data_IF_400535141570
#
_entry.id   IF_400535141570
#
_cell.length_a   1.000
_cell.length_b   1.000
_cell.length_c   1.000
_cell.angle_alpha   90.00
_cell.angle_beta   90.00
_cell.angle_gamma   90.00
#
_symmetry.space_group_name_H-M   'P 1'
#
loop_
_entity.id
_entity.type
_entity.pdbx_description
1 polymer ?
#
# COMPACT_ATOMS: atom_id res chain seq x y z
N UNK A 1 -24.86 23.87 -14.71
CA UNK A 1 -24.71 24.85 -13.97
C UNK A 1 -24.91 25.22 -12.36
N UNK A 2 -25.76 24.01 -11.65
CA UNK A 2 -25.24 24.33 -10.15
C UNK A 2 -24.40 23.51 -9.68
N UNK A 3 -23.65 22.45 -10.22
CA UNK A 3 -22.61 21.95 -9.85
C UNK A 3 -21.25 23.20 -10.05
N UNK A 4 -21.41 24.03 -10.59
CA UNK A 4 -19.99 24.91 -10.93
C UNK A 4 -20.11 26.07 -9.79
N UNK A 5 -21.55 26.13 -9.04
CA UNK A 5 -21.70 27.35 -7.85
C UNK A 5 -20.93 26.21 -6.61
N UNK A 6 -21.02 24.72 -6.52
CA UNK A 6 -20.55 24.26 -5.14
C UNK A 6 -18.96 24.15 -5.48
N UNK A 7 -18.60 24.17 -6.61
CA UNK A 7 -17.07 24.00 -6.95
C UNK A 7 -16.41 25.51 -6.58
N UNK A 8 -17.26 26.72 -7.16
CA UNK A 8 -16.50 27.55 -6.82
C UNK A 8 -16.38 27.93 -5.20
N UNK A 9 -17.01 27.90 -4.53
CA UNK A 9 -17.64 28.25 -3.39
C UNK A 9 -16.28 27.28 -2.13
N UNK A 10 -16.22 26.15 -2.84
CA UNK A 10 -15.48 25.42 -2.11
C UNK A 10 -13.52 25.85 -2.74
N UNK A 11 -13.99 26.52 -3.33
CA UNK A 11 -12.28 26.82 -4.27
C UNK A 11 -12.15 28.27 -3.41
N UNK A 12 -13.06 29.28 -3.00
CA UNK A 12 -12.90 30.70 -3.09
C UNK A 12 -12.97 30.00 -0.81
N UNK A 13 -13.35 29.31 -0.39
CA UNK A 13 -13.14 28.85 1.13
C UNK A 13 -11.35 27.86 1.69
N UNK A 14 -11.53 27.64 0.15
CA UNK A 14 -9.77 27.10 -0.02
C UNK A 14 -8.69 27.65 0.56
N UNK A 15 -9.23 28.78 -0.83
CA UNK A 15 -7.77 30.26 -0.92
C UNK A 15 -8.07 31.12 0.50
N UNK A 16 -9.22 31.30 0.53
CA UNK A 16 -9.32 32.07 2.07
C UNK A 16 -8.35 31.28 3.35
N UNK A 17 -8.64 30.59 3.47
CA UNK A 17 -7.81 29.99 4.61
C UNK A 17 -6.65 29.53 4.00
N UNK A 18 -5.68 29.51 2.64
CA UNK A 18 -5.00 29.91 2.53
C UNK A 18 -4.07 31.16 2.39
N UNK A 19 -4.74 32.02 2.19
CA UNK A 19 -4.11 33.36 2.29
C UNK A 19 -4.22 33.78 4.07
N UNK A 20 -4.73 33.07 4.74
CA UNK A 20 -4.84 33.61 6.25
C UNK A 20 -3.37 33.13 6.46
N UNK A 21 -3.13 31.62 6.20
CA UNK A 21 -1.72 31.12 6.62
C UNK A 21 -0.04 31.53 5.99
N UNK A 22 -1.02 32.52 4.97
CA UNK A 22 0.40 32.80 4.28
C UNK A 22 0.61 34.13 4.92
N UNK A 23 -0.21 34.95 5.38
CA UNK A 23 -0.14 36.19 6.15
C UNK A 23 0.63 35.87 7.64
N UNK A 24 -0.04 34.76 7.96
CA UNK A 24 0.82 34.62 9.14
C UNK A 24 2.18 34.24 9.08
N UNK A 25 2.52 33.19 7.84
CA UNK A 25 4.06 32.87 7.44
C UNK A 25 5.22 34.22 7.19
N UNK A 26 4.66 35.20 6.31
CA UNK A 26 5.22 36.29 6.12
C UNK A 26 5.56 37.21 7.32
N UNK A 27 4.49 37.65 8.21
CA UNK A 27 4.65 38.36 9.35
C UNK A 27 6.28 37.65 10.22
N UNK A 28 6.34 36.45 10.06
CA UNK A 28 7.38 35.61 11.20
C UNK A 28 8.61 35.49 10.03
N UNK A 29 8.41 35.63 9.10
CA UNK A 29 9.84 35.77 8.23
C UNK A 29 10.41 37.58 7.91
N UNK A 30 9.58 38.00 8.29
CA UNK A 30 10.16 39.51 8.30
C UNK A 30 10.94 40.10 9.95
N UNK A 31 10.93 38.86 10.58
CA UNK A 31 11.67 39.35 12.03
C UNK A 31 12.74 38.43 12.17
N UNK A 32 13.17 37.88 10.97
CA UNK A 32 14.42 36.82 11.25
C UNK A 32 15.49 37.37 10.38
N UNK A 33 16.04 38.61 10.25
CA UNK A 33 17.07 39.69 9.83
C UNK A 33 18.18 38.89 10.83
N UNK A 34 18.83 38.42 10.16
CA UNK A 34 20.72 38.15 10.07
C UNK A 34 21.20 37.30 10.94
N UNK A 35 22.37 36.96 10.72
CA UNK A 35 23.23 36.21 12.08
C UNK A 35 23.18 34.65 12.43
N UNK A 36 23.87 33.62 11.85
CA UNK A 36 24.27 32.68 12.22
C UNK A 36 25.08 31.72 10.95
N UNK A 37 27.04 32.62 10.84
CA UNK A 37 27.92 31.68 10.89
C UNK A 37 28.52 31.53 12.26
N UNK A 38 28.29 30.50 13.01
CA UNK A 38 29.76 29.34 13.72
C UNK A 38 29.53 28.59 14.22
N UNK A 39 30.41 27.58 14.43
CA UNK A 39 31.09 26.56 14.76
C UNK A 39 29.98 25.22 14.99
N UNK A 40 30.25 24.06 14.01
CA UNK A 40 30.78 22.82 14.78
C UNK A 40 32.04 22.36 14.49
N UNK A 41 32.83 22.06 15.58
CA UNK A 41 34.04 21.22 15.50
C UNK A 41 34.22 20.01 15.91
N UNK A 42 34.17 18.85 15.05
CA UNK A 42 34.16 17.25 15.44
C UNK A 42 35.71 16.94 15.83
N UNK A 43 35.48 16.32 16.95
CA UNK A 43 36.75 15.40 17.45
C UNK A 43 37.42 14.20 16.56
N UNK A 44 38.61 13.93 16.79
CA UNK A 44 39.14 13.00 15.74
C UNK A 44 39.65 11.66 15.93
N UNK A 45 38.72 10.82 15.37
CA UNK A 45 39.05 9.26 15.11
C UNK A 45 40.72 8.70 14.95
N UNK A 46 41.01 7.78 15.92
CA UNK A 46 41.95 6.61 16.49
C UNK A 46 41.81 5.29 15.80
N UNK A 47 42.65 4.98 15.22
CA UNK A 47 42.89 3.42 14.61
C UNK A 47 43.78 2.73 15.17
N UNK A 48 42.85 1.60 15.69
CA UNK A 48 43.85 0.56 16.28
C UNK A 48 44.44 -0.32 15.42
N UNK A 49 45.74 -0.46 15.27
CA UNK A 49 46.70 -2.28 14.69
C UNK A 49 46.67 -2.92 15.57
N UNK A 50 46.17 -4.07 15.72
CA UNK A 50 46.41 -5.66 16.17
C UNK A 50 46.69 -6.72 15.98
N UNK A 51 47.48 -7.32 15.65
CA UNK A 51 47.54 -9.16 15.26
C UNK A 51 47.15 -9.93 16.24
N UNK A 52 46.91 -10.99 15.94
CA UNK A 52 46.72 -12.15 16.38
C UNK A 52 46.76 -12.74 17.82
N UNK A 53 45.18 -13.37 18.07
CA UNK A 53 45.27 -14.13 19.19
C UNK A 53 44.20 -14.81 19.15
N UNK A 54 44.41 -16.19 18.78
CA UNK A 54 43.24 -17.20 18.66
C UNK A 54 42.67 -17.81 20.11
N UNK A 55 41.96 -16.73 20.54
CA UNK A 55 40.92 -17.67 21.97
C UNK A 55 40.05 -17.91 21.86
N UNK A 56 39.27 -18.96 22.28
CA UNK A 56 38.41 -19.34 22.37
C UNK A 56 37.40 -19.11 22.21
N UNK A 57 35.93 -18.35 21.35
CA UNK A 57 34.89 -17.36 21.71
C UNK A 57 34.03 -18.03 22.57
N UNK A 58 33.78 -17.42 23.70
CA UNK A 58 33.07 -17.84 24.81
C UNK A 58 31.45 -18.33 24.23
N UNK A 59 31.12 -19.58 24.75
CA UNK A 59 30.11 -20.63 24.10
C UNK A 59 29.03 -18.61 24.48
N UNK A 60 27.98 -18.85 23.72
CA UNK A 60 26.78 -17.64 23.71
C UNK A 60 25.85 -18.35 24.99
N UNK A 61 26.13 -17.67 26.21
CA UNK A 61 25.09 -17.75 27.11
C UNK A 61 23.67 -17.78 26.41
N UNK A 62 23.41 -18.60 27.13
CA UNK A 62 21.41 -18.63 26.97
C UNK A 62 20.56 -18.05 27.07
N UNK A 63 20.17 -17.73 26.15
CA UNK A 63 19.01 -16.13 26.39
C UNK A 63 18.22 -16.47 27.32
N UNK A 64 18.04 -15.64 28.42
CA UNK A 64 17.03 -16.15 29.79
C UNK A 64 15.71 -16.03 29.20
N UNK A 65 14.57 -16.73 30.08
CA UNK A 65 13.40 -17.06 29.12
C UNK A 65 12.75 -15.74 29.31
N UNK A 66 11.83 -15.51 28.27
CA UNK A 66 11.20 -14.07 28.54
C UNK A 66 10.34 -13.61 29.67
N UNK A 67 10.60 -12.29 30.63
CA UNK A 67 10.08 -12.35 31.69
C UNK A 67 8.68 -13.17 31.32
N UNK A 68 7.52 -12.91 32.39
CA UNK A 68 6.35 -13.21 32.44
C UNK A 68 6.17 -11.27 32.30
N UNK A 69 4.73 -11.11 31.96
CA UNK A 69 4.51 -9.58 32.00
C UNK A 69 3.97 -9.26 33.42
N UNK A 70 4.14 -7.84 33.65
CA UNK A 70 3.16 -7.52 34.61
C UNK A 70 1.63 -7.45 34.67
N UNK A 71 0.99 -7.80 35.61
CA UNK A 71 -0.27 -7.29 35.49
C UNK A 71 -0.59 -5.69 35.10
N UNK A 72 0.29 -5.12 35.60
CA UNK A 72 0.31 -3.16 35.46
C UNK A 72 0.79 -3.26 33.58
N UNK A 73 1.54 -4.11 33.04
CA UNK A 73 1.88 -4.36 31.67
C UNK A 73 1.00 -5.08 31.04
N UNK A 74 0.02 -5.56 31.12
CA UNK A 74 -0.85 -6.08 30.57
C UNK A 74 -2.29 -5.13 30.63
N UNK A 75 -2.46 -4.57 31.94
CA UNK A 75 -3.68 -3.13 32.48
C UNK A 75 -3.33 -1.82 30.94
N UNK A 76 -1.94 -1.66 30.94
CA UNK A 76 -1.58 -0.49 30.01
C UNK A 76 -1.78 -1.11 28.81
N UNK A 77 -1.43 -2.18 28.15
CA UNK A 77 -1.44 -2.93 27.01
C UNK A 77 -2.68 -2.86 26.65
N UNK A 78 -4.24 -3.24 27.56
CA UNK A 78 -5.26 -2.93 27.42
C UNK A 78 -5.80 -1.33 27.08
N UNK A 79 -5.69 -0.73 27.52
CA UNK A 79 -5.72 1.23 27.45
C UNK A 79 -5.39 1.19 26.05
N UNK A 80 -4.00 1.03 25.76
CA UNK A 80 -3.76 1.32 24.56
C UNK A 80 -4.92 0.65 22.98
N UNK A 81 -5.36 -0.32 23.49
CA UNK A 81 -6.27 -1.30 22.47
C UNK A 81 -7.20 -0.51 22.20
N UNK A 82 -8.05 -0.21 23.84
CA UNK A 82 -9.00 0.78 23.88
C UNK A 82 -9.31 1.83 22.93
N UNK A 83 -8.12 2.75 23.24
CA UNK A 83 -7.86 3.38 22.66
C UNK A 83 -7.83 3.75 20.70
N UNK A 84 -7.48 2.41 20.11
CA UNK A 84 -6.94 2.37 19.01
C UNK A 84 -8.48 1.97 18.42
N UNK A 85 -9.32 1.50 19.25
CA UNK A 85 -10.94 1.41 18.82
C UNK A 85 -11.66 2.64 19.12
N UNK A 86 -11.48 3.40 19.54
CA UNK A 86 -12.17 4.61 19.72
C UNK A 86 -11.66 5.37 18.94
N UNK A 87 -10.43 5.61 18.35
CA UNK A 87 -10.42 6.13 16.85
C UNK A 87 -11.12 5.75 16.17
N UNK A 88 -11.31 4.57 15.79
CA UNK A 88 -11.82 4.14 15.01
C UNK A 88 -13.54 4.27 14.81
N UNK A 89 -13.85 4.49 16.10
CA UNK A 89 -15.06 5.05 16.02
C UNK A 89 -15.54 6.45 15.42
N UNK A 90 -14.72 7.60 15.29
CA UNK A 90 -14.86 8.53 15.28
C UNK A 90 -14.79 8.24 13.20
N UNK A 91 -14.41 7.40 13.33
CA UNK A 91 -14.22 7.37 11.42
C UNK A 91 -15.90 6.64 10.71
N UNK A 92 -16.45 6.03 11.56
CA UNK A 92 -18.03 5.23 10.98
C UNK A 92 -18.58 6.27 10.40
N UNK A 93 -18.84 7.28 10.63
CA UNK A 93 -19.92 8.02 9.91
C UNK A 93 -19.15 8.33 8.90
N UNK A 94 -17.92 8.86 8.61
CA UNK A 94 -17.42 9.26 7.19
C UNK A 94 -17.68 7.49 6.15
N UNK A 95 -16.88 6.91 6.82
CA UNK A 95 -16.84 5.30 6.45
C UNK A 95 -18.66 4.89 5.67
N UNK A 96 -19.64 5.11 6.60
CA UNK A 96 -20.47 4.96 6.32
C UNK A 96 -21.67 5.27 5.67
N UNK A 97 -21.33 6.70 5.24
CA UNK A 97 -22.29 7.79 4.20
C UNK A 97 -20.86 7.34 2.83
N UNK A 98 -19.70 6.90 2.85
CA UNK A 98 -18.71 6.97 1.59
C UNK A 98 -19.18 5.35 1.07
N UNK A 99 -20.43 4.62 2.23
CA UNK A 99 -20.72 3.03 1.44
C UNK A 99 -21.78 3.87 0.43
N UNK A 100 -22.45 4.37 0.55
CA UNK A 100 -24.00 4.64 0.21
C UNK A 100 -24.98 4.54 1.03
N UNK A 101 -24.83 4.05 2.25
CA UNK A 101 -25.79 3.42 3.04
C UNK A 101 -26.68 4.97 3.83
N UNK A 102 -27.93 4.28 3.73
CA UNK A 102 -29.25 5.63 3.52
C UNK A 102 -28.95 5.98 5.19
N UNK A 103 -29.21 7.53 5.18
CA UNK A 103 -28.76 8.18 6.28
C UNK A 103 -29.43 7.45 7.55
N UNK A 104 -30.28 7.22 7.39
CA UNK A 104 -31.40 7.42 8.84
C UNK A 104 -30.26 5.28 9.32
N UNK A 105 -29.72 5.13 8.22
CA UNK A 105 -29.39 3.23 9.03
C UNK A 105 -28.52 3.63 9.42
N UNK A 106 -27.13 4.85 8.86
CA UNK A 106 -25.91 4.78 9.18
C UNK A 106 -25.71 5.66 10.45
N UNK A 107 -27.05 6.39 10.42
CA UNK A 107 -27.27 7.01 11.94
C UNK A 107 -27.52 6.07 13.03
N UNK A 108 -28.08 5.01 12.80
CA UNK A 108 -28.63 3.69 13.95
C UNK A 108 -27.44 3.37 13.98
N UNK A 109 -26.57 2.65 13.02
CA UNK A 109 -24.89 2.38 13.55
C UNK A 109 -24.37 3.42 14.22
N UNK A 110 -24.61 4.39 13.71
CA UNK A 110 -23.21 5.77 14.65
C UNK A 110 -23.90 5.44 16.10
N UNK A 111 -25.28 5.30 16.19
CA UNK A 111 -25.50 5.66 17.61
C UNK A 111 -25.26 4.14 18.36
N UNK A 112 -25.56 3.22 17.49
CA UNK A 112 -25.27 1.71 18.58
C UNK A 112 -23.57 1.49 18.56
N UNK A 113 -23.03 2.20 17.66
CA UNK A 113 -21.22 2.10 18.03
C UNK A 113 -20.84 3.23 19.32
N UNK A 114 -21.51 4.44 18.79
CA UNK A 114 -21.37 5.57 20.32
C UNK A 114 -21.87 5.23 21.66
N UNK A 115 -22.93 4.28 21.62
CA UNK A 115 -23.56 3.24 22.86
C UNK A 115 -22.31 2.35 23.30
N UNK A 116 -21.36 1.56 22.66
CA UNK A 116 -20.58 0.81 22.60
C UNK A 116 -19.40 1.27 23.04
N UNK A 117 -18.73 2.47 22.63
CA UNK A 117 -17.95 3.58 22.82
C UNK A 117 -17.85 3.94 24.44
N UNK A 118 -19.24 4.75 24.86
CA UNK A 118 -19.51 5.52 25.43
C UNK A 118 -19.14 3.97 26.56
N UNK A 119 -19.58 2.76 26.71
CA UNK A 119 -19.24 1.91 27.80
C UNK A 119 -17.79 1.54 27.68
N UNK A 120 -16.96 1.72 26.72
CA UNK A 120 -15.49 1.50 26.30
C UNK A 120 -14.95 2.72 27.27
N UNK A 121 -15.00 4.06 26.95
CA UNK A 121 -14.73 5.10 27.93
C UNK A 121 -14.87 4.36 29.13
N UNK A 122 -15.95 4.62 29.43
CA UNK A 122 -16.15 4.69 31.12
C UNK A 122 -15.06 3.27 31.72
N UNK A 123 -15.08 2.11 31.43
CA UNK A 123 -14.61 0.95 31.37
C UNK A 123 -12.96 1.39 31.44
N UNK A 124 -12.53 2.18 30.21
CA UNK A 124 -11.41 2.11 30.36
C UNK A 124 -10.51 3.77 31.67
N UNK A 125 -11.78 4.65 31.92
CA UNK A 125 -11.61 5.81 32.81
C UNK A 125 -11.36 5.00 34.22
N UNK A 126 -12.25 4.24 34.39
CA UNK A 126 -11.87 2.77 35.69
C UNK A 126 -10.91 2.00 35.80
N UNK A 127 -10.33 1.89 34.84
CA UNK A 127 -9.13 1.05 34.95
C UNK A 127 -7.96 2.21 34.81
N UNK A 128 -8.01 3.23 34.55
CA UNK A 128 -7.10 4.49 35.02
C UNK A 128 -7.17 4.62 35.93
N UNK A 129 -8.29 5.13 36.74
CA UNK A 129 -8.40 5.46 38.13
C UNK A 129 -7.46 4.69 38.90
N UNK A 130 -8.03 3.00 38.75
CA UNK A 130 -7.52 1.78 39.74
C UNK A 130 -6.00 2.20 39.37
N UNK A 131 -5.20 2.70 38.38
CA UNK A 131 -4.15 2.68 38.14
C UNK A 131 -3.34 3.22 38.72
N UNK A 132 -3.84 4.47 39.30
CA UNK A 132 -3.69 5.70 39.72
C UNK A 132 -3.32 5.55 41.16
N UNK A 133 -4.16 4.93 41.75
CA UNK A 133 -4.52 4.71 43.22
C UNK A 133 -4.14 3.62 43.75
N UNK A 134 -3.19 2.62 42.90
CA UNK A 134 -3.10 1.58 43.08
C UNK A 134 -4.20 0.33 43.84
N UNK A 135 -5.74 0.47 43.00
CA UNK A 135 -6.39 -0.32 43.70
C UNK A 135 -6.12 -1.80 43.10
N UNK A 136 -7.05 -2.48 43.13
CA UNK A 136 -7.07 -4.15 43.16
C UNK A 136 -7.34 -4.04 41.48
N UNK A 137 -6.84 -4.28 39.85
CA UNK A 137 -6.92 -4.77 39.08
C UNK A 137 -7.83 -5.93 38.26
N UNK A 138 -8.03 -6.90 39.19
CA UNK A 138 -8.79 -7.74 38.45
C UNK A 138 -10.12 -7.15 37.99
N UNK A 139 -10.89 -6.62 38.61
CA UNK A 139 -12.11 -6.56 38.46
C UNK A 139 -12.16 -5.70 37.02
N UNK A 140 -11.79 -3.96 37.66
CA UNK A 140 -11.91 -3.88 36.40
C UNK A 140 -10.91 -3.77 35.13
N UNK A 141 -9.76 -4.98 34.46
CA UNK A 141 -9.63 -5.76 33.80
C UNK A 141 -10.02 -6.23 33.21
N UNK A 142 -11.01 -6.92 33.67
CA UNK A 142 -12.67 -7.86 33.49
C UNK A 142 -13.37 -6.84 32.62
N UNK A 143 -13.73 -5.74 33.64
CA UNK A 143 -14.99 -4.97 32.72
C UNK A 143 -14.26 -4.33 31.35
N UNK A 144 -13.17 -3.70 31.38
CA UNK A 144 -12.27 -3.62 30.48
C UNK A 144 -12.96 -4.71 29.12
N UNK A 145 -12.58 -5.56 29.10
CA UNK A 145 -12.14 -6.78 28.63
C UNK A 145 -13.30 -7.03 27.87
N UNK A 146 -14.67 -7.40 28.90
CA UNK A 146 -15.85 -7.30 28.40
C UNK A 146 -16.36 -6.24 27.44
N UNK A 147 -16.48 -4.80 28.10
CA UNK A 147 -16.89 -3.75 27.06
C UNK A 147 -15.76 -3.69 25.63
N UNK A 148 -14.60 -3.99 25.69
CA UNK A 148 -13.90 -4.62 24.34
C UNK A 148 -14.33 -5.28 23.27
N UNK A 149 -14.91 -6.19 24.31
CA UNK A 149 -15.41 -7.79 23.45
C UNK A 149 -16.37 -7.03 22.75
N UNK A 150 -17.24 -6.29 23.43
CA UNK A 150 -18.84 -5.76 23.01
C UNK A 150 -18.70 -5.18 21.72
N UNK A 151 -17.58 -4.46 21.94
CA UNK A 151 -17.55 -3.05 21.30
C UNK A 151 -17.19 -4.03 19.68
N UNK A 152 -16.16 -5.14 19.56
CA UNK A 152 -15.87 -5.61 18.35
C UNK A 152 -16.79 -6.48 17.66
N UNK A 153 -17.58 -6.94 18.82
CA UNK A 153 -18.91 -8.13 17.95
C UNK A 153 -19.85 -6.51 17.56
N UNK A 154 -20.11 -5.77 17.99
CA UNK A 154 -20.98 -4.52 17.40
C UNK A 154 -19.84 -4.43 16.04
N UNK A 155 -18.74 -3.83 16.15
CA UNK A 155 -17.97 -3.52 15.10
C UNK A 155 -18.16 -4.44 13.81
N UNK A 156 -18.11 -5.39 14.21
CA UNK A 156 -18.40 -6.89 13.11
C UNK A 156 -19.69 -6.59 12.43
N UNK A 157 -21.08 -6.42 13.16
CA UNK A 157 -21.94 -6.65 13.12
C UNK A 157 -21.87 -5.21 11.98
N UNK A 158 -22.20 -4.09 12.35
CA UNK A 158 -21.73 -2.54 11.27
C UNK A 158 -21.37 -3.59 10.12
N UNK A 159 -19.81 -3.84 10.26
CA UNK A 159 -18.88 -4.13 9.00
C UNK A 159 -20.02 -5.12 7.84
N UNK A 160 -20.39 -6.29 8.85
CA UNK A 160 -20.95 -6.84 8.11
C UNK A 160 -22.69 -6.36 7.63
N UNK A 161 -23.20 -5.63 8.17
CA UNK A 161 -24.65 -4.74 7.46
C UNK A 161 -23.86 -3.79 6.34
N UNK A 162 -22.88 -3.00 6.13
CA UNK A 162 -22.44 -1.74 5.49
C UNK A 162 -21.66 -2.85 3.81
N UNK A 163 -21.43 -4.33 4.08
CA UNK A 163 -21.27 -4.68 3.34
C UNK A 163 -22.68 -5.30 2.26
N UNK A 164 -23.38 -5.21 3.25
CA UNK A 164 -24.77 -5.84 2.33
C UNK A 164 -25.23 -4.64 2.24
N UNK A 165 -25.75 -3.84 2.77
CA UNK A 165 -26.07 -1.94 2.06
C UNK A 165 -25.31 -1.51 0.69
N UNK A 166 -24.06 -1.96 1.00
CA UNK A 166 -23.13 -1.38 -0.15
C UNK A 166 -23.71 -2.35 -1.56
N UNK A 167 -24.12 -3.43 -1.51
CA UNK A 167 -24.42 -4.66 -2.31
C UNK A 167 -25.91 -4.08 -2.91
N UNK A 168 -27.01 -3.84 -1.65
CA UNK A 168 -28.41 -3.30 -2.37
C UNK A 168 -27.96 -1.61 -2.89
N UNK A 169 -27.15 -1.06 -2.52
CA UNK A 169 -26.99 0.24 -3.18
C UNK A 169 -26.61 0.09 -4.71
N UNK A 170 -25.23 -1.22 -4.85
CA UNK A 170 -24.95 -1.26 -6.65
C UNK A 170 -25.95 -1.59 -6.49
N UNK A 171 -27.34 -2.80 -6.19
CA UNK A 171 -28.53 -3.24 -6.66
C UNK A 171 -29.11 -2.25 -7.33
N UNK A 172 -28.93 -1.02 -6.25
CA UNK A 172 -30.32 0.32 -6.80
C UNK A 172 -29.99 0.90 -7.86
N UNK A 173 -28.47 1.36 -8.08
CA UNK A 173 -27.59 2.30 -8.60
C UNK A 173 -27.11 1.52 -10.01
N UNK A 174 -26.46 0.39 -10.30
CA UNK A 174 -26.08 -0.25 -11.07
C UNK A 174 -27.41 -1.19 -11.70
N UNK A 175 -28.39 -0.75 -11.16
CA UNK A 175 -29.58 -1.81 -11.75
C UNK A 175 -30.53 -1.13 -12.84
N UNK A 176 -29.96 0.46 -13.52
CA UNK A 176 -30.05 0.83 -14.46
C UNK A 176 -29.28 -0.13 -15.62
N UNK A 177 -29.66 -1.68 -16.01
CA UNK A 177 -29.29 -2.13 -17.13
C UNK A 177 -30.22 -3.83 -17.18
N UNK A 178 -30.70 -4.27 -15.64
CA UNK A 178 -30.46 -5.33 -15.01
C UNK A 178 -32.09 -5.78 -15.46
N UNK A 179 -32.81 -6.70 -16.17
CA UNK A 179 -33.84 -7.13 -16.25
C UNK A 179 -34.83 -7.73 -16.16
N UNK A 180 -34.07 -8.14 -14.81
CA UNK A 180 -35.55 -8.77 -13.46
C UNK A 180 -34.41 -8.84 -12.28
N UNK A 181 -35.49 -8.64 -10.98
CA UNK A 181 -34.76 -9.08 -9.82
C UNK A 181 -33.89 -9.58 -9.49
N UNK A 182 -33.56 -11.31 -9.86
CA UNK A 182 -33.04 -12.46 -9.97
C UNK A 182 -31.78 -11.91 -10.58
N UNK A 183 -31.18 -11.11 -11.97
CA UNK A 183 -30.04 -10.60 -11.94
C UNK A 183 -29.32 -9.51 -11.27
N UNK A 184 -29.81 -8.87 -10.77
CA UNK A 184 -29.31 -7.91 -9.24
C UNK A 184 -29.32 -8.66 -8.33
N UNK A 185 -30.14 -9.37 -7.56
CA UNK A 185 -29.84 -10.43 -6.23
C UNK A 185 -28.34 -11.47 -6.76
N UNK A 186 -28.00 -11.67 -8.25
CA UNK A 186 -26.91 -12.68 -8.22
C UNK A 186 -25.38 -11.65 -8.61
N UNK A 187 -25.84 -10.62 -9.07
CA UNK A 187 -24.30 -9.64 -9.04
C UNK A 187 -23.97 -8.92 -7.83
N UNK A 188 -25.15 -8.35 -6.68
CA UNK A 188 -24.73 -8.46 -5.51
C UNK A 188 -24.09 -9.26 -4.65
N UNK A 189 -24.83 -10.68 -5.12
CA UNK A 189 -24.37 -11.89 -4.20
C UNK A 189 -23.20 -12.41 -4.89
N UNK A 190 -22.17 -11.92 -6.17
CA UNK A 190 -21.30 -11.95 -6.78
C UNK A 190 -20.10 -10.58 -6.35
N UNK A 191 -20.66 -9.49 -5.62
CA UNK A 191 -20.19 -8.29 -5.11
C UNK A 191 -19.85 -8.97 -3.65
N UNK A 192 -20.64 -9.16 -2.83
CA UNK A 192 -20.39 -9.70 -1.71
C UNK A 192 -19.46 -10.79 -1.52
N UNK A 193 -19.52 -12.14 -2.72
CA UNK A 193 -18.39 -12.56 -2.47
C UNK A 193 -17.29 -12.25 -2.89
N UNK A 194 -16.99 -10.97 -3.66
CA UNK A 194 -15.90 -10.90 -4.28
C UNK A 194 -14.94 -10.23 -2.72
N UNK A 195 -15.82 -9.26 -2.63
CA UNK A 195 -15.40 -8.39 -1.09
C UNK A 195 -14.83 -9.10 0.73
N UNK A 196 -15.61 -10.84 0.35
CA UNK A 196 -15.73 -11.87 1.32
C UNK A 196 -14.28 -12.20 0.84
N UNK A 197 -14.02 -12.09 0.04
CA UNK A 197 -12.82 -13.15 -0.39
C UNK A 197 -12.74 -14.81 -0.79
N UNK A 198 -14.17 -15.16 -0.81
CA UNK A 198 -14.65 -16.47 -0.84
C UNK A 198 -15.00 -16.66 -2.30
N UNK A 199 -14.08 -16.46 -3.75
CA UNK A 199 -14.86 -16.58 -4.99
C UNK A 199 -15.90 -18.02 -5.23
N UNK A 200 -16.73 -18.67 -5.35
CA UNK A 200 -16.91 -19.28 -6.16
C UNK A 200 -16.91 -19.24 -7.63
N UNK A 201 -16.45 -20.06 -8.25
CA UNK A 201 -15.70 -20.53 -9.12
C UNK A 201 -16.98 -20.80 -10.33
N UNK A 202 -17.61 -20.10 -10.90
CA UNK A 202 -18.57 -20.21 -12.02
C UNK A 202 -18.27 -19.28 -13.04
N UNK A 203 -18.05 -20.26 -14.14
CA UNK A 203 -17.15 -19.66 -15.67
C UNK A 203 -18.44 -19.10 -16.54
N UNK A 204 -19.32 -19.18 -15.86
CA UNK A 204 -20.85 -18.38 -16.38
C UNK A 204 -21.08 -16.87 -15.74
N UNK A 205 -20.45 -16.94 -14.64
CA UNK A 205 -20.18 -15.47 -14.13
C UNK A 205 -19.19 -14.73 -15.17
N UNK A 206 -18.26 -14.99 -15.11
CA UNK A 206 -17.04 -14.87 -15.84
C UNK A 206 -17.32 -13.98 -17.28
N UNK A 207 -18.14 -15.10 -18.21
CA UNK A 207 -18.32 -14.78 -19.36
C UNK A 207 -19.40 -14.06 -19.91
N UNK A 208 -20.16 -13.81 -18.60
CA UNK A 208 -21.60 -12.65 -19.05
C UNK A 208 -20.60 -11.11 -18.33
N UNK A 209 -19.99 -10.94 -17.99
CA UNK A 209 -18.96 -9.47 -17.68
C UNK A 209 -18.14 -9.16 -18.82
N UNK A 210 -17.88 -10.18 -19.55
CA UNK A 210 -16.90 -9.61 -20.66
C UNK A 210 -17.65 -9.60 -22.05
N UNK A 211 -18.96 -9.46 -21.98
CA UNK A 211 -20.40 -9.44 -23.16
C UNK A 211 -20.75 -8.28 -22.69
N UNK A 212 -20.75 -7.62 -21.31
CA UNK A 212 -21.07 -6.61 -21.17
C UNK A 212 -20.37 -5.18 -21.25
N UNK A 213 -18.99 -5.30 -21.49
CA UNK A 213 -18.03 -4.59 -21.58
C UNK A 213 -17.77 -4.25 -22.99
N UNK A 214 -17.87 -5.00 -23.76
CA UNK A 214 -17.83 -4.98 -25.50
C UNK A 214 -19.21 -4.63 -26.29
N UNK A 215 -20.41 -4.42 -25.47
CA UNK A 215 -21.67 -3.75 -26.23
C UNK A 215 -21.33 -2.18 -26.07
N UNK A 216 -20.63 -1.51 -25.17
CA UNK A 216 -20.83 -0.31 -24.72
C UNK A 216 -19.82 0.63 -25.89
N UNK A 217 -19.25 -0.24 -27.22
CA UNK A 217 -18.22 0.67 -27.46
C UNK A 217 -16.98 1.92 -27.16
N UNK A 218 -16.56 0.95 -25.91
CA UNK A 218 -15.29 1.63 -25.08
C UNK A 218 -13.61 1.54 -26.52
N UNK A 219 -14.13 1.55 -27.84
CA UNK A 219 -13.30 1.39 -28.66
C UNK A 219 -13.52 1.82 -30.11
N UNK A 220 -12.94 2.65 -30.25
CA UNK A 220 -13.03 3.39 -31.82
C UNK A 220 -11.99 2.96 -33.23
N UNK A 221 -12.14 3.07 -34.26
CA UNK A 221 -11.46 2.10 -34.89
C UNK A 221 -10.21 2.68 -35.67
N UNK A 222 -10.25 4.19 -35.40
CA UNK A 222 -8.74 4.78 -36.43
C UNK A 222 -7.42 4.68 -35.19
N UNK A 223 -7.35 4.22 -34.70
CA UNK A 223 -6.09 4.36 -33.72
C UNK A 223 -4.86 3.83 -34.60
N UNK A 224 -3.31 4.04 -34.33
CA UNK A 224 -2.38 3.24 -35.13
C UNK A 224 -1.90 2.25 -34.19
N UNK A 225 -2.64 1.74 -33.19
CA UNK A 225 -3.03 0.82 -32.00
C UNK A 225 -3.43 -0.37 -32.69
N UNK A 226 -4.21 -0.81 -34.13
CA UNK A 226 -4.84 -1.59 -34.15
C UNK A 226 -3.88 -2.45 -35.36
N UNK A 227 -2.41 -2.33 -35.65
CA UNK A 227 -1.58 -2.90 -36.00
C UNK A 227 -0.64 -3.97 -34.78
N UNK A 228 -0.55 -3.43 -33.67
CA UNK A 228 -0.16 -4.13 -32.33
C UNK A 228 -1.72 -4.67 -32.12
N UNK A 229 -2.55 -4.49 -32.18
CA UNK A 229 -4.13 -5.21 -31.75
C UNK A 229 -4.46 -6.44 -32.68
N UNK A 230 -3.85 -6.50 -33.32
CA UNK A 230 -4.26 -7.71 -34.25
C UNK A 230 -3.32 -8.87 -34.02
N UNK A 231 -1.95 -8.76 -32.68
CA UNK A 231 -1.34 -9.70 -32.46
C UNK A 231 -1.64 -9.56 -30.75
N UNK A 232 -2.39 -8.89 -30.32
CA UNK A 232 -3.00 -8.93 -28.95
C UNK A 232 -4.65 -9.20 -28.45
N UNK A 233 -5.55 -9.77 -29.40
CA UNK A 233 -6.81 -9.78 -28.68
C UNK A 233 -7.36 -10.98 -29.73
N UNK A 234 -7.17 -12.42 -29.14
CA UNK A 234 -8.13 -12.88 -29.35
C UNK A 234 -8.23 -14.27 -27.92
N UNK A 235 -8.78 -13.97 -27.14
CA UNK A 235 -8.94 -14.90 -26.01
C UNK A 235 -9.90 -16.34 -26.36
N UNK A 236 -9.19 -17.66 -25.51
CA UNK A 236 -10.04 -18.64 -25.76
C UNK A 236 -9.47 -19.70 -24.96
N UNK A 237 -10.26 -19.98 -23.97
CA UNK A 237 -10.42 -21.69 -23.56
C UNK A 237 -9.25 -22.12 -23.28
N UNK A 238 -9.06 -23.22 -22.51
CA UNK A 238 -7.65 -23.91 -22.00
C UNK A 238 -7.54 -24.97 -22.54
N UNK A 239 -7.68 -25.11 -23.98
CA UNK A 239 -7.59 -26.78 -24.92
C UNK A 239 -7.21 -26.27 -26.63
N UNK A 240 -7.37 -24.55 -27.01
CA UNK A 240 -7.22 -24.20 -28.23
C UNK A 240 -6.28 -23.59 -28.39
N UNK A 241 -5.37 -22.73 -29.41
CA UNK A 241 -4.80 -21.59 -29.24
C UNK A 241 -5.91 -20.72 -30.04
N UNK A 242 -5.08 -19.46 -30.10
CA UNK A 242 -5.61 -18.57 -30.97
C UNK A 242 -6.57 -18.01 -32.19
N UNK A 243 -5.94 -19.63 -33.10
CA UNK A 243 -6.58 -20.10 -34.29
C UNK A 243 -8.30 -21.10 -33.87
N UNK A 244 -8.10 -21.93 -33.15
CA UNK A 244 -9.00 -22.62 -32.82
C UNK A 244 -8.09 -24.05 -32.90
N UNK A 245 -6.87 -23.82 -33.60
CA UNK A 245 -6.07 -25.67 -33.66
C UNK A 245 -5.61 -26.00 -31.91
N UNK A 246 -5.61 -26.83 -31.80
CA UNK A 246 -4.97 -28.19 -30.47
C UNK A 246 -3.80 -27.22 -30.34
N UNK A 247 -3.27 -26.80 -29.20
CA UNK A 247 -1.91 -25.89 -28.78
C UNK A 247 -0.94 -26.94 -28.83
N UNK A 248 0.05 -26.46 -29.62
CA UNK A 248 1.01 -27.08 -29.81
C UNK A 248 2.20 -27.74 -29.19
N UNK A 249 2.44 -29.05 -29.22
CA UNK A 249 3.06 -30.05 -28.09
C UNK A 249 3.94 -29.71 -27.36
N UNK A 250 4.62 -29.01 -28.06
CA UNK A 250 6.28 -28.31 -27.50
C UNK A 250 5.83 -27.42 -26.47
N UNK A 251 4.29 -26.88 -25.80
CA UNK A 251 3.70 -26.02 -24.60
C UNK A 251 3.94 -27.34 -23.67
N UNK A 252 4.04 -28.88 -23.70
CA UNK A 252 4.17 -29.45 -22.75
C UNK A 252 5.71 -30.05 -22.22
N UNK A 253 6.58 -28.95 -22.94
CA UNK A 253 7.67 -29.45 -22.05
C UNK A 253 8.25 -28.27 -21.43
N UNK A 254 7.07 -27.38 -20.62
CA UNK A 254 7.33 -25.99 -19.86
C UNK A 254 6.75 -26.72 -18.81
N UNK A 255 5.88 -27.87 -18.64
CA UNK A 255 5.11 -28.42 -17.63
C UNK A 255 6.27 -29.23 -16.55
N UNK A 256 6.05 -28.57 -15.17
CA UNK A 256 7.23 -29.33 -14.07
C UNK A 256 8.71 -28.46 -14.11
N UNK A 257 9.23 -27.69 -15.05
CA UNK A 257 10.17 -26.45 -14.55
C UNK A 257 10.43 -25.85 -12.84
N UNK A 258 10.98 -26.26 -12.28
CA UNK A 258 10.96 -25.08 -11.18
C UNK A 258 12.75 -24.41 -11.53
N UNK A 259 12.15 -23.27 -11.37
CA UNK A 259 12.81 -21.77 -11.88
C UNK A 259 14.14 -21.70 -10.58
N UNK A 260 15.39 -22.37 -11.15
CA UNK A 260 16.62 -22.21 -10.36
C UNK A 260 16.60 -20.52 -9.64
N UNK A 261 16.37 -20.04 -8.10
CA UNK A 261 16.07 -19.08 -7.65
C UNK A 261 17.71 -18.05 -7.89
N UNK A 262 17.42 -16.67 -8.34
CA UNK A 262 18.19 -15.61 -8.04
C UNK A 262 19.18 -15.48 -6.42
N UNK A 263 18.80 -16.39 -5.82
CA UNK A 263 19.41 -16.39 -4.45
C UNK A 263 20.67 -18.20 -4.46
N UNK A 264 20.38 -18.68 -5.44
CA UNK A 264 21.03 -20.16 -5.36
C UNK A 264 20.41 -20.85 -4.32
N UNK A 265 21.02 -22.11 -3.51
CA UNK A 265 20.49 -22.73 -2.86
C UNK A 265 21.72 -22.12 -0.87
N UNK A 266 20.92 -22.16 -0.48
CA UNK A 266 21.05 -21.97 0.63
C UNK A 266 20.08 -21.61 1.67
N UNK A 267 19.96 -21.20 2.94
CA UNK A 267 19.20 -20.36 4.27
C UNK A 267 18.70 -19.13 3.57
N UNK A 268 17.69 -19.07 2.94
CA UNK A 268 16.76 -17.65 3.06
C UNK A 268 17.64 -16.33 3.98
N UNK A 269 18.02 -16.47 4.89
CA UNK A 269 18.46 -15.35 6.09
C UNK A 269 20.38 -14.48 5.37
N UNK A 270 20.77 -16.51 4.66
CA UNK A 270 21.94 -15.92 4.14
C UNK A 270 22.00 -14.89 3.11
N UNK A 271 20.93 -15.76 2.22
CA UNK A 271 20.53 -15.03 0.85
C UNK A 271 20.41 -13.53 0.74
N UNK A 272 19.21 -13.31 1.89
CA UNK A 272 18.98 -11.83 2.16
C UNK A 272 20.10 -10.91 2.77
N UNK A 273 20.92 -11.44 3.26
CA UNK A 273 22.23 -10.88 3.77
C UNK A 273 23.03 -10.60 2.97
N UNK A 274 22.91 -11.57 1.73
CA UNK A 274 24.24 -11.02 0.91
C UNK A 274 23.74 -9.90 -0.03
N UNK A 275 22.39 -10.09 -0.34
CA UNK A 275 21.59 -9.35 -1.22
C UNK A 275 21.45 -8.22 -0.27
N UNK A 276 21.35 -8.11 0.51
CA UNK A 276 22.25 -6.17 1.70
C UNK A 276 22.99 -5.98 1.35
N UNK A 277 23.95 -6.71 1.70
CA UNK A 277 25.71 -6.26 1.46
C UNK A 277 25.69 -6.26 -0.64
N UNK A 278 24.97 -6.49 -1.15
CA UNK A 278 25.61 -6.21 -2.78
C UNK A 278 25.03 -5.22 -3.32
N UNK A 279 23.49 -5.00 -2.45
CA UNK A 279 22.57 -3.49 -2.63
C UNK A 279 23.62 -2.08 -2.01
N UNK A 280 24.06 -2.51 -0.88
CA UNK A 280 24.56 -1.50 0.34
C UNK A 280 25.90 -0.74 -0.74
N UNK A 281 26.51 -1.82 -1.18
CA UNK A 281 27.72 -2.07 -2.04
C UNK A 281 27.37 -0.94 -3.29
N UNK A 282 26.46 -1.45 -4.17
CA UNK A 282 25.92 -1.13 -5.76
C UNK A 282 25.56 0.65 -5.25
N UNK A 283 25.26 0.89 -4.17
CA UNK A 283 24.25 1.95 -3.76
C UNK A 283 25.18 2.91 -3.61
N UNK A 284 26.47 2.67 -2.74
CA UNK A 284 27.56 3.55 -2.78
C UNK A 284 28.36 3.81 -3.61
N UNK A 285 28.35 3.06 -4.82
CA UNK A 285 28.64 3.60 -5.73
C UNK A 285 28.56 4.07 -6.81
N UNK A 286 27.05 4.19 -6.81
CA UNK A 286 26.28 5.25 -7.66
C UNK A 286 25.75 6.46 -6.96
N UNK A 287 26.50 7.09 -5.28
CA UNK A 287 26.42 7.93 -4.58
C UNK A 287 24.88 7.55 -4.44
N UNK A 288 24.06 6.77 -4.27
CA UNK A 288 22.80 7.06 -3.46
C UNK A 288 22.93 7.08 -2.01
N UNK A 289 22.27 7.41 -1.74
CA UNK A 289 21.62 7.63 -0.09
C UNK A 289 20.52 6.79 0.07
N UNK A 290 20.51 5.77 1.03
CA UNK A 290 19.57 5.25 1.51
C UNK A 290 19.61 4.89 2.92
N UNK A 291 18.16 4.63 4.11
CA UNK A 291 18.52 3.96 5.47
C UNK A 291 18.30 2.81 5.61
N UNK A 292 17.99 1.77 4.33
CA UNK A 292 17.33 0.68 4.61
C UNK A 292 18.44 -0.19 5.49
N UNK A 293 17.89 -0.83 6.50
CA UNK A 293 18.56 -1.85 7.26
C UNK A 293 18.76 -3.16 6.27
N UNK A 294 19.80 -3.95 6.98
CA UNK A 294 20.07 -5.36 6.57
C UNK A 294 18.52 -5.73 6.42
N UNK A 295 17.68 -6.73 5.06
CA UNK A 295 16.89 -7.52 5.28
C UNK A 295 17.27 -8.94 5.27
N UNK A 296 16.26 -8.78 7.00
CA UNK A 296 15.85 -9.85 7.40
C UNK A 296 14.44 -10.59 6.74
N UNK A 297 14.64 -11.61 7.19
CA UNK A 297 13.49 -13.11 6.89
C UNK A 297 12.19 -12.53 7.40
N UNK A 298 12.47 -11.70 8.66
CA UNK A 298 10.72 -10.94 9.41
C UNK A 298 10.44 -10.00 8.56
N UNK A 299 11.36 -9.24 7.23
CA UNK A 299 10.88 -8.20 6.52
C UNK A 299 9.93 -8.93 5.06
N UNK A 300 10.33 -10.11 4.60
CA UNK A 300 9.63 -10.86 3.86
C UNK A 300 8.74 -11.74 4.25
N UNK A 301 7.43 -10.93 3.88
CA UNK A 301 6.31 -11.69 4.51
C UNK A 301 5.33 -12.61 3.47
N UNK A 302 5.04 -13.88 3.77
CA UNK A 302 4.15 -14.68 3.08
C UNK A 302 2.61 -14.39 3.14
N UNK A 303 1.86 -13.28 2.32
CA UNK A 303 0.91 -12.91 2.84
C UNK A 303 -0.17 -13.58 0.93
N UNK A 304 -1.13 -14.14 1.79
CA UNK A 304 -1.63 -15.32 1.00
C UNK A 304 -0.84 -16.20 0.25
N UNK A 305 -0.09 -16.81 0.31
CA UNK A 305 1.21 -17.56 -0.23
C UNK A 305 2.06 -16.92 -1.00
N UNK A 306 1.70 -15.55 -1.51
CA UNK A 306 2.61 -15.04 -2.24
C UNK A 306 3.78 -14.12 -1.49
N UNK A 307 4.78 -13.97 -1.95
CA UNK A 307 6.12 -13.07 -1.03
C UNK A 307 6.24 -11.68 -1.29
N UNK A 308 5.93 -11.07 0.11
CA UNK A 308 6.17 -9.29 -0.03
C UNK A 308 7.59 -9.09 1.10
N UNK A 309 8.57 -7.85 0.25
CA UNK A 309 9.31 -7.32 1.09
C UNK A 309 9.14 -5.96 1.34
N UNK A 310 8.95 -5.72 2.63
CA UNK A 310 8.67 -4.58 2.95
C UNK A 310 9.68 -3.94 3.01
N UNK A 311 9.71 -2.54 2.94
CA UNK A 311 10.66 -1.52 2.76
C UNK A 311 9.29 -0.39 2.75
N UNK A 312 10.51 0.73 3.55
CA UNK A 312 10.39 2.12 3.41
C UNK A 312 10.03 2.76 1.91
N UNK A 313 9.29 3.75 1.64
CA UNK A 313 8.86 4.17 0.14
C UNK A 313 10.44 4.49 -0.56
N UNK A 314 10.75 5.37 -0.06
CA UNK A 314 12.42 6.25 -0.72
C UNK A 314 13.32 4.52 -1.16
N UNK A 315 13.39 4.35 0.08
CA UNK A 315 13.76 2.89 -0.01
C UNK A 315 13.52 1.64 -0.88
N UNK A 316 12.53 1.57 -0.92
CA UNK A 316 11.90 0.74 -2.17
C UNK A 316 12.20 1.16 -3.49
N UNK A 317 12.05 2.63 -3.90
CA UNK A 317 12.65 3.04 -5.25
C UNK A 317 14.22 2.53 -5.35
N UNK A 318 14.91 2.63 -4.51
CA UNK A 318 16.49 2.79 -4.68
C UNK A 318 16.95 1.10 -4.66
N UNK A 319 15.80 0.32 -3.77
CA UNK A 319 16.42 -1.49 -3.82
C UNK A 319 15.15 -1.91 -5.46
N UNK A 320 14.26 -1.48 -6.11
CA UNK A 320 14.17 -1.36 -6.95
C UNK A 320 14.73 -1.13 -8.32
N UNK A 321 16.33 -0.32 -8.31
CA UNK A 321 17.09 0.43 -9.33
C UNK A 321 17.50 -0.71 -9.13
N UNK A 322 18.04 -1.31 -7.80
CA UNK A 322 18.78 -2.15 -7.87
C UNK A 322 18.24 -3.60 -8.78
N UNK A 323 17.60 -4.22 -8.13
CA UNK A 323 16.53 -5.58 -8.59
C UNK A 323 16.85 -5.33 -10.20
N UNK A 324 16.24 -4.27 -10.92
CA UNK A 324 16.17 -4.28 -12.11
C UNK A 324 17.34 -4.29 -12.72
N UNK A 325 18.43 -4.34 -12.37
CA UNK A 325 20.10 -4.88 -13.01
C UNK A 325 20.02 -6.18 -12.56
N UNK A 326 19.50 -6.40 -11.48
CA UNK A 326 19.61 -8.02 -10.90
C UNK A 326 18.83 -8.95 -11.54
N UNK A 327 17.63 -8.39 -11.96
CA UNK A 327 16.79 -9.38 -12.74
C UNK A 327 17.08 -9.42 -14.03
N UNK A 328 17.76 -8.23 -14.88
CA UNK A 328 18.18 -8.37 -16.34
C UNK A 328 19.25 -9.39 -16.24
N UNK A 329 20.23 -9.19 -15.41
CA UNK A 329 21.59 -10.17 -15.78
C UNK A 329 20.63 -11.58 -15.04
N UNK A 330 20.05 -11.72 -14.50
CA UNK A 330 19.43 -12.85 -14.46
C UNK A 330 18.36 -13.52 -15.52
N UNK A 331 18.34 -12.82 -16.47
CA UNK A 331 17.53 -13.01 -17.94
C UNK A 331 18.42 -13.25 -18.63
N UNK A 332 19.92 -12.69 -18.88
CA UNK A 332 20.50 -12.89 -19.88
C UNK A 332 21.54 -14.38 -19.33
N UNK A 333 21.61 -14.87 -18.29
CA UNK A 333 21.47 -15.83 -17.58
C UNK A 333 20.74 -17.00 -18.01
N UNK A 334 19.67 -16.82 -17.88
CA UNK A 334 18.21 -17.75 -18.06
C UNK A 334 17.32 -17.01 -18.86
N UNK A 335 17.10 -17.68 -20.12
CA UNK A 335 16.14 -16.34 -20.94
C UNK A 335 14.99 -17.43 -20.63
N UNK A 336 14.24 -17.06 -19.59
CA UNK A 336 12.61 -17.80 -19.59
C UNK A 336 11.97 -16.55 -19.58
N UNK A 337 10.91 -16.97 -20.36
CA UNK A 337 9.78 -15.97 -20.64
C UNK A 337 9.37 -15.04 -18.77
N UNK A 338 9.28 -15.90 -17.97
CA UNK A 338 8.93 -15.42 -16.50
C UNK A 338 9.59 -14.07 -16.23
N UNK A 339 11.51 -14.22 -16.36
CA UNK A 339 12.42 -13.61 -15.87
C UNK A 339 12.43 -12.60 -16.89
N UNK A 340 12.14 -12.59 -17.94
CA UNK A 340 12.28 -11.47 -18.86
C UNK A 340 10.77 -10.30 -18.76
N UNK A 341 9.83 -10.90 -18.42
CA UNK A 341 8.82 -10.01 -17.66
C UNK A 341 8.61 -9.48 -16.69
N UNK A 342 9.62 -10.17 -15.84
CA UNK A 342 9.86 -9.49 -14.39
C UNK A 342 11.05 -8.28 -14.65
N UNK A 343 12.03 -8.81 -15.84
CA UNK A 343 12.97 -7.98 -16.10
C UNK A 343 12.16 -6.53 -16.23
N UNK A 344 11.32 -6.34 -17.42
CA UNK A 344 10.39 -5.33 -18.38
C UNK A 344 10.09 -4.58 -17.53
N UNK A 345 8.85 -5.43 -16.56
CA UNK A 345 8.41 -4.68 -15.41
C UNK A 345 9.18 -3.98 -14.50
N UNK A 346 9.97 -4.75 -13.88
CA UNK A 346 11.37 -3.30 -12.96
C UNK A 346 11.54 -2.60 -13.72
N UNK A 347 11.99 -2.67 -14.71
CA UNK A 347 12.37 -1.66 -16.01
C UNK A 347 11.59 -0.27 -16.21
N UNK A 348 10.44 -0.72 -16.31
CA UNK A 348 9.25 0.20 -16.59
C UNK A 348 8.76 0.88 -15.32
N UNK A 349 8.63 0.34 -14.12
CA UNK A 349 8.39 0.84 -12.96
C UNK A 349 9.81 1.75 -12.56
N UNK A 350 11.14 1.08 -12.65
CA UNK A 350 12.54 1.71 -12.35
C UNK A 350 12.06 3.71 -13.33
N UNK A 351 11.99 3.25 -14.73
CA UNK A 351 11.71 4.64 -15.36
C UNK A 351 10.72 5.74 -15.25
N UNK A 352 9.83 5.07 -14.58
CA UNK A 352 8.72 5.67 -13.96
C UNK A 352 8.85 6.53 -13.02
N UNK A 353 9.34 5.87 -11.97
CA UNK A 353 10.15 6.43 -10.73
C UNK A 353 11.36 7.76 -10.86
N UNK A 354 12.09 7.82 -12.01
CA UNK A 354 13.05 8.30 -12.52
C UNK A 354 12.22 9.45 -13.08
N UNK A 355 11.57 9.38 -13.96
CA UNK A 355 10.21 10.46 -14.99
C UNK A 355 9.81 11.51 -14.09
N UNK A 356 9.33 9.87 -12.60
CA UNK A 356 8.49 11.11 -11.48
C UNK A 356 9.91 12.30 -11.14
N UNK A 357 10.89 11.98 -10.83
CA UNK A 357 11.94 12.45 -9.86
C UNK A 357 12.32 13.70 -10.97
N UNK A 358 12.73 13.64 -12.37
CA UNK A 358 13.04 14.91 -13.24
C UNK A 358 12.18 15.62 -13.25
N UNK A 359 11.08 14.93 -13.91
CA UNK A 359 9.88 16.57 -14.56
C UNK A 359 9.48 17.57 -13.51
N UNK A 360 9.15 18.43 -14.02
CA UNK A 360 8.79 19.80 -13.06
C UNK A 360 7.12 19.19 -12.75
N UNK A 361 6.98 20.04 -12.07
CA UNK A 361 4.81 20.16 -11.03
C UNK A 361 4.50 19.93 -12.11
N UNK A 362 4.30 20.45 -13.18
CA UNK A 362 3.83 21.02 -14.39
C UNK A 362 4.27 20.13 -15.83
N UNK A 363 3.27 19.34 -15.84
CA UNK A 363 4.43 18.50 -17.44
C UNK A 363 3.67 19.15 -18.56
N UNK A 364 4.57 19.11 -19.46
CA UNK A 364 4.45 18.86 -20.95
C UNK A 364 3.71 17.90 -21.27
N UNK A 365 2.67 17.95 -22.61
CA UNK A 365 2.13 17.25 -23.13
C UNK A 365 2.89 15.82 -23.28
N UNK A 366 4.14 16.42 -23.97
CA UNK A 366 5.36 14.97 -24.11
C UNK A 366 5.38 14.15 -22.82
N UNK A 367 5.84 15.07 -21.75
CA UNK A 367 6.22 14.46 -20.81
C UNK A 367 4.84 14.00 -19.81
N UNK A 368 4.08 14.10 -19.71
CA UNK A 368 3.00 13.39 -18.97
C UNK A 368 2.46 12.52 -19.66
N UNK A 369 2.53 12.30 -21.41
CA UNK A 369 2.57 10.79 -22.27
C UNK A 369 3.47 10.21 -21.85
N UNK A 370 5.32 10.27 -21.57
CA UNK A 370 6.46 9.37 -20.80
C UNK A 370 5.85 9.20 -19.84
N UNK A 371 5.81 9.88 -18.68
CA UNK A 371 5.52 9.55 -18.08
C UNK A 371 4.59 7.77 -17.72
N UNK A 372 3.18 8.27 -18.19
CA UNK A 372 2.10 7.38 -18.33
C UNK A 372 2.76 6.48 -19.42
N UNK A 373 3.06 6.16 -20.81
CA UNK A 373 3.84 4.92 -20.91
C UNK A 373 4.62 4.16 -20.20
N UNK A 374 5.44 4.46 -19.07
CA UNK A 374 5.73 3.68 -18.24
C UNK A 374 4.98 2.88 -17.24
N UNK A 375 3.89 3.97 -16.63
CA UNK A 375 3.23 3.14 -15.46
C UNK A 375 1.99 1.86 -16.25
N UNK A 376 1.53 2.23 -17.58
CA UNK A 376 0.74 1.30 -18.69
C UNK A 376 1.69 0.12 -18.37
N UNK A 377 2.96 0.06 -19.25
CA UNK A 377 3.49 -0.82 -19.24
C UNK A 377 3.94 -1.12 -18.17
N UNK A 378 4.52 -0.88 -16.62
CA UNK A 378 4.22 -1.91 -15.59
C UNK A 378 2.99 -3.00 -15.33
N UNK A 379 1.75 -2.17 -15.40
CA UNK A 379 0.58 -2.52 -15.12
C UNK A 379 0.60 -3.82 -16.33
N UNK A 380 0.41 -3.38 -17.62
CA UNK A 380 0.08 -4.97 -18.60
C UNK A 380 1.20 -5.70 -18.53
N UNK A 381 2.48 -5.63 -18.01
CA UNK A 381 3.55 -6.49 -18.07
C UNK A 381 3.32 -7.06 -16.62
N UNK A 382 2.83 -6.47 -15.58
CA UNK A 382 2.81 -7.57 -14.07
C UNK A 382 1.08 -7.91 -14.41
N UNK A 383 0.17 -8.03 -15.13
CA UNK A 383 -0.72 -8.47 -15.41
C UNK A 383 -0.11 -9.66 -16.01
N UNK A 384 0.44 -9.52 -16.73
CA UNK A 384 1.09 -10.93 -17.23
C UNK A 384 1.69 -11.91 -16.57
N UNK A 385 2.28 -11.57 -15.75
CA UNK A 385 3.44 -11.99 -14.63
C UNK A 385 1.94 -12.46 -13.44
N UNK A 386 0.71 -12.04 -13.65
CA UNK A 386 -0.24 -12.19 -12.33
C UNK A 386 -0.43 -13.79 -12.65
N UNK A 387 -0.85 -13.57 -14.67
CA UNK A 387 -1.55 -14.88 -14.64
C UNK A 387 -0.47 -15.93 -15.33
N UNK A 388 0.68 -15.83 -14.98
CA UNK A 388 1.60 -17.01 -14.90
C UNK A 388 1.90 -17.30 -13.82
N UNK A 389 1.42 -16.57 -12.66
CA UNK A 389 1.21 -17.48 -11.12
C UNK A 389 0.18 -18.55 -11.66
N UNK A 390 -0.65 -17.69 -11.79
CA UNK A 390 -2.47 -18.85 -12.00
C UNK A 390 -1.67 -20.11 -12.74
N UNK A 391 -1.44 -19.68 -14.10
CA UNK A 391 -1.29 -20.99 -14.93
C UNK A 391 0.00 -21.73 -14.27
N UNK A 392 0.86 -21.63 -13.84
CA UNK A 392 1.66 -22.26 -13.06
C UNK A 392 1.53 -22.71 -12.09
N UNK A 393 0.67 -22.86 -10.93
CA UNK A 393 -0.22 -22.68 -10.14
C UNK A 393 1.23 -22.22 -9.16
N UNK A 394 2.01 -21.58 -9.45
CA UNK A 394 2.93 -20.69 -8.73
C UNK A 394 2.45 -19.60 -7.68
N UNK A 395 2.47 -19.19 -6.23
CA UNK A 395 2.29 -18.14 -5.88
C UNK A 395 3.49 -16.45 -5.76
N UNK A 396 3.55 -16.31 -6.89
CA UNK A 396 5.21 -15.28 -7.21
C UNK A 396 4.25 -14.13 -7.29
N UNK A 397 4.00 -13.88 -8.38
CA UNK A 397 2.75 -12.38 -8.71
C UNK A 397 1.62 -12.08 -8.26
N UNK A 398 1.55 -11.03 -7.36
CA UNK A 398 0.19 -11.14 -6.77
C UNK A 398 -0.97 -9.96 -7.86
N UNK A 399 -1.87 -10.34 -8.10
CA UNK A 399 -2.38 -9.16 -8.26
C UNK A 399 -3.38 -8.45 -7.24
N UNK A 400 -2.66 -6.90 -6.88
CA UNK A 400 -2.99 -6.49 -5.53
C UNK A 400 -3.78 -5.33 -5.99
N UNK A 401 -4.59 -5.22 -5.47
CA UNK A 401 -6.43 -3.95 -5.92
C UNK A 401 -5.45 -2.83 -5.78
N UNK A 402 -4.36 -2.61 -5.13
CA UNK A 402 -3.62 -1.28 -4.84
C UNK A 402 -2.73 -0.94 -6.67
N UNK A 403 -3.46 -1.53 -7.54
CA UNK A 403 -3.23 -1.79 -9.16
C UNK A 403 -4.07 -0.27 -9.74
N UNK A 404 -5.18 -0.95 -9.60
CA UNK A 404 -6.44 0.39 -9.93
C UNK A 404 -6.49 1.62 -9.44
N UNK A 405 -5.59 2.13 -8.18
CA UNK A 405 -5.32 4.03 -7.69
C UNK A 405 -4.02 3.63 -9.02
N UNK A 406 -3.10 2.83 -8.63
CA UNK A 406 -1.61 3.24 -9.80
C UNK A 406 -2.20 3.22 -10.80
N UNK A 407 -3.19 3.02 -11.45
CA UNK A 407 -3.67 3.18 -12.87
C UNK A 407 -4.42 4.63 -12.91
N UNK A 408 -5.11 4.68 -12.28
CA UNK A 408 -5.88 6.45 -12.19
C UNK A 408 -5.15 7.40 -12.02
N UNK A 409 -3.79 7.36 -11.09
CA UNK A 409 -2.90 8.37 -11.14
C UNK A 409 -2.01 8.67 -12.38
N UNK A 410 -2.02 7.17 -13.08
CA UNK A 410 -1.69 7.71 -14.47
C UNK A 410 -2.62 7.75 -16.01
N UNK A 411 -3.48 8.16 -15.70
CA UNK A 411 -4.58 8.41 -16.37
C UNK A 411 -4.66 9.55 -15.62
N UNK A 412 -4.96 9.94 -14.44
CA UNK A 412 -4.97 11.99 -13.73
C UNK A 412 -3.21 12.69 -14.69
N UNK A 413 -2.58 11.43 -14.69
CA UNK A 413 -1.09 12.37 -15.14
C UNK A 413 -1.28 12.80 -16.24
N UNK A 414 -1.99 11.91 -17.21
CA UNK A 414 -1.80 12.22 -18.61
C UNK A 414 -2.69 13.50 -19.03
N UNK A 415 -4.16 13.41 -18.13
CA UNK A 415 -5.35 14.46 -18.65
C UNK A 415 -4.53 15.74 -18.06
N UNK A 416 -4.51 15.78 -16.55
CA UNK A 416 -4.25 16.79 -16.01
C UNK A 416 -2.69 17.68 -15.97
N UNK A 417 -2.39 16.57 -16.41
CA UNK A 417 -0.84 17.10 -16.66
C UNK A 417 0.31 17.85 -15.30
N UNK A 418 -0.58 17.08 -14.42
CA UNK A 418 0.27 17.28 -13.19
C UNK A 418 0.97 16.37 -12.35
N UNK A 419 2.43 16.12 -12.19
CA UNK A 419 2.82 15.39 -11.92
C UNK A 419 2.73 14.90 -10.43
N UNK A 420 2.35 13.81 -10.35
CA UNK A 420 1.78 12.95 -8.90
C UNK A 420 2.55 13.21 -7.29
N UNK A 421 4.07 13.00 -7.68
CA UNK A 421 5.02 13.21 -6.68
C UNK A 421 4.63 14.82 -5.82
N UNK A 422 4.23 15.99 -6.37
CA UNK A 422 3.87 16.82 -5.87
C UNK A 422 2.89 17.34 -5.57
N UNK A 423 1.54 16.29 -5.41
CA UNK A 423 0.19 16.37 -5.27
C UNK A 423 -0.71 15.34 -4.84
N UNK A 424 -0.16 14.00 -4.84
CA UNK A 424 -0.56 12.52 -4.00
C UNK A 424 0.35 12.38 -2.97
N UNK A 425 0.25 11.95 -1.89
CA UNK A 425 0.90 11.31 -0.58
C UNK A 425 2.45 11.71 -0.66
N UNK A 426 3.49 11.40 -1.84
CA UNK A 426 4.94 11.28 -1.60
C UNK A 426 5.02 12.79 -0.68
N UNK A 427 4.01 13.79 -0.75
CA UNK A 427 4.07 14.60 -0.02
C UNK A 427 3.91 14.38 2.09
N UNK A 428 3.45 13.83 1.98
CA UNK A 428 2.97 13.21 3.90
C UNK A 428 4.32 12.65 4.11
N UNK A 429 4.78 11.79 3.75
CA UNK A 429 6.48 11.66 3.53
C UNK A 429 7.49 12.32 4.53
N UNK A 430 7.82 12.99 3.36
CA UNK A 430 8.85 14.32 3.12
C UNK A 430 7.98 15.38 4.34
N UNK A 431 6.73 15.62 4.21
CA UNK A 431 6.17 16.41 5.68
C UNK A 431 6.50 15.67 6.82
N UNK A 432 6.67 14.29 7.42
CA UNK A 432 6.61 13.52 8.64
C UNK A 432 7.85 13.62 9.07
N UNK A 433 8.83 14.09 7.74
CA UNK A 433 10.27 14.08 8.35
C UNK A 433 10.17 15.85 8.48
N UNK A 434 9.90 16.82 8.14
CA UNK A 434 10.02 18.26 8.41
C UNK A 434 8.81 18.59 9.63
N UNK A 435 7.93 18.13 10.12
CA UNK A 435 7.21 18.02 11.40
C UNK A 435 7.93 16.95 12.46
N UNK A 436 8.31 15.79 11.78
CA UNK A 436 9.29 15.14 12.94
C UNK A 436 10.52 16.06 13.50
N UNK A 437 11.31 16.65 12.60
CA UNK A 437 12.95 17.67 12.73
C UNK A 437 11.90 19.11 13.39
N UNK A 438 10.91 19.37 12.95
CA UNK A 438 10.03 20.62 13.98
C UNK A 438 10.08 20.51 15.64
N UNK A 439 9.27 19.22 15.50
CA UNK A 439 8.42 18.50 17.17
C UNK A 439 10.21 18.37 17.65
N UNK A 440 11.64 17.63 17.50
CA UNK A 440 12.27 17.66 18.15
C UNK A 440 13.25 19.02 18.43
N UNK A 441 12.98 19.91 17.73
CA UNK A 441 13.53 21.51 17.99
C UNK A 441 12.78 21.94 18.87
N UNK A 442 11.29 21.88 18.84
CA UNK A 442 10.26 22.06 20.20
C UNK A 442 10.62 21.59 21.32
N UNK A 443 10.55 20.17 21.22
CA UNK A 443 10.89 19.25 22.41
C UNK A 443 12.71 19.68 23.12
N UNK A 444 13.47 19.94 22.68
CA UNK A 444 14.82 20.01 22.78
C UNK A 444 14.85 21.49 23.22
N UNK A 445 13.66 21.72 23.53
CA UNK A 445 13.70 23.55 23.91
C UNK A 445 13.96 25.32 23.10
N UNK A 446 15.35 24.71 22.05
CA UNK A 446 15.32 25.83 20.91
C UNK A 446 14.47 26.59 20.40
N UNK A 447 12.83 26.13 20.58
CA UNK A 447 12.00 26.87 20.24
C UNK A 447 10.62 26.98 21.30
N UNK A 448 10.83 26.92 22.80
CA UNK A 448 9.91 27.06 23.53
C UNK A 448 10.80 27.83 24.73
N UNK A 449 12.03 28.63 25.05
CA UNK A 449 12.28 29.35 25.13
C UNK A 449 12.57 30.63 24.19
N UNK A 450 10.81 31.15 24.59
CA UNK A 450 10.70 32.76 25.04
C UNK A 450 9.28 33.06 24.96
#
# INVERSE_FOLDING_TARGET
MQDLRLYHVWVSTYDDHQEANQRGTETVREAEGDHSLASSAADPFVPGNGAGDARPKPKPKPKPAPKAKTDEQLARAAVVKANANLLEISQWRYKLESAGMAKAVAEAFVFQMESEASKLRAAKTALEGALSTGASLVDVTKDLHTANTAYNEASMQVRKNCNHSYADYLISSLGRGATSCAELQRAAEASVQEASGKFVRDQAAIDRYWQHTTEFGWHSRDHPAFAARAALLSGCHPDKDFEGNPLPAWLDRLKGKSIAGFFGSGKLEDQLRELSTRFRAWARVQGLEHSQGFLTVGMLHITDGFPALTCKAWNGQVLLAFLDICVANLFHQHAEEEIELASLAARAMVCWFDRLSRYPRYLSEFQSRDISRYGFTFLRLYQKLSYYSVIHKCARWKLIPKHHPYRHLNEDMAIRRMNVRYVHTFKDEDNVGVVKKLAEKVTKGELMEY
#
